data_IF_800207984413
#
_entry.id   IF_800207984413
#
_cell.length_a   1.000
_cell.length_b   1.000
_cell.length_c   1.000
_cell.angle_alpha   90.00
_cell.angle_beta   90.00
_cell.angle_gamma   90.00
#
_symmetry.space_group_name_H-M   'P 1'
#
loop_
_entity.id
_entity.type
_entity.pdbx_description
1 polymer ?
#
# COMPACT_ATOMS: atom_id res chain seq x y z
N UNK A 1 -9.52 17.96 -8.99
CA UNK A 1 -8.02 17.80 -9.51
C UNK A 1 -7.37 17.23 -8.32
N UNK A 2 -7.02 15.52 -7.99
CA UNK A 2 -6.05 15.03 -7.10
C UNK A 2 -4.65 15.32 -7.37
N UNK A 3 -4.33 16.75 -6.43
CA UNK A 3 -2.97 17.08 -6.69
C UNK A 3 -2.42 15.71 -5.40
N UNK A 4 -2.37 14.57 -5.19
CA UNK A 4 -1.07 13.98 -5.23
C UNK A 4 -0.08 14.63 -5.16
N UNK A 5 0.55 14.73 -4.16
CA UNK A 5 2.33 15.59 -3.87
C UNK A 5 3.17 15.16 -4.73
N UNK A 6 2.97 15.69 -5.96
CA UNK A 6 4.31 15.68 -6.60
C UNK A 6 6.05 15.00 -6.15
N UNK A 7 5.98 15.27 -4.74
CA UNK A 7 7.52 14.67 -4.58
C UNK A 7 7.50 13.37 -3.95
N UNK A 8 5.90 12.83 -3.53
CA UNK A 8 5.84 11.40 -2.96
C UNK A 8 5.56 10.47 -4.01
N UNK A 9 4.87 10.77 -5.34
CA UNK A 9 4.93 10.28 -6.54
C UNK A 9 6.41 10.37 -7.45
N UNK A 10 7.07 10.94 -7.13
CA UNK A 10 8.07 11.10 -7.91
C UNK A 10 9.55 9.98 -8.08
N UNK A 11 8.68 9.46 -7.15
CA UNK A 11 9.66 7.72 -6.86
C UNK A 11 8.91 6.92 -7.58
N UNK A 12 7.82 6.84 -8.05
CA UNK A 12 6.64 6.09 -8.71
C UNK A 12 6.02 6.69 -10.08
N UNK A 13 6.62 7.65 -10.69
CA UNK A 13 6.29 7.93 -12.12
C UNK A 13 6.81 6.45 -13.05
N UNK A 14 6.00 5.64 -12.95
CA UNK A 14 6.06 4.42 -13.13
C UNK A 14 4.16 4.24 -14.23
N UNK A 15 3.55 3.90 -15.17
CA UNK A 15 2.41 4.09 -15.88
C UNK A 15 1.11 3.38 -15.16
N UNK A 16 1.95 2.39 -14.44
CA UNK A 16 0.81 1.35 -14.03
C UNK A 16 0.87 1.21 -12.69
N UNK A 17 0.83 1.68 -11.58
CA UNK A 17 0.94 1.69 -10.38
C UNK A 17 -0.25 2.17 -10.11
N UNK A 18 -1.29 1.18 -9.16
CA UNK A 18 -2.23 1.68 -8.11
C UNK A 18 -2.26 2.42 -7.14
N UNK A 19 -2.91 3.26 -6.76
CA UNK A 19 -2.33 3.74 -5.24
C UNK A 19 -4.06 3.75 -4.49
N UNK A 20 -3.45 3.34 -3.19
CA UNK A 20 -4.47 4.04 -2.24
C UNK A 20 -4.42 4.72 -1.03
N UNK A 21 -4.92 5.76 -0.56
CA UNK A 21 -4.85 6.47 0.34
C UNK A 21 -6.24 6.03 1.82
N UNK A 22 -5.77 5.78 2.94
CA UNK A 22 -6.52 5.17 3.60
C UNK A 22 -6.16 6.07 5.13
N UNK A 23 -7.15 6.84 5.54
CA UNK A 23 -7.18 7.65 6.55
C UNK A 23 -7.48 7.39 7.29
N UNK A 24 -6.56 7.44 8.71
CA UNK A 24 -6.26 6.77 10.24
C UNK A 24 -6.93 7.57 11.00
N UNK A 25 -7.08 7.14 11.92
CA UNK A 25 -7.68 7.80 13.44
C UNK A 25 -9.58 7.71 13.67
N UNK A 26 -10.22 7.41 14.52
CA UNK A 26 -11.05 7.62 15.21
C UNK A 26 -11.25 9.13 15.69
N UNK A 27 -10.60 9.77 15.88
CA UNK A 27 -10.56 11.49 16.38
C UNK A 27 -9.59 12.22 14.79
N UNK A 28 -10.52 13.20 14.38
CA UNK A 28 -9.91 13.57 13.02
C UNK A 28 -10.07 15.25 13.30
N UNK A 29 -9.07 15.48 14.81
CA UNK A 29 -8.54 17.15 14.93
C UNK A 29 -7.71 17.07 16.20
N UNK A 30 -7.15 18.19 16.16
CA UNK A 30 -6.11 17.97 17.02
C UNK A 30 -6.36 18.58 18.36
N UNK A 31 -5.58 18.44 19.24
CA UNK A 31 -5.97 19.33 20.59
C UNK A 31 -6.40 20.61 20.80
N UNK A 32 -5.99 21.39 19.72
CA UNK A 32 -5.62 22.59 19.43
C UNK A 32 -7.07 23.36 18.68
N UNK A 33 -7.54 22.34 18.19
CA UNK A 33 -8.91 22.60 17.62
C UNK A 33 -9.98 23.92 18.42
N UNK A 34 -10.27 24.74 17.50
CA UNK A 34 -11.38 25.55 17.93
C UNK A 34 -12.79 24.54 18.32
N UNK A 35 -13.59 24.42 19.20
CA UNK A 35 -14.77 24.09 19.79
C UNK A 35 -15.84 23.68 18.47
N UNK A 36 -15.80 24.80 17.74
CA UNK A 36 -16.45 24.43 15.83
C UNK A 36 -16.04 23.62 15.14
N UNK A 37 -14.81 23.48 15.02
CA UNK A 37 -13.90 22.51 14.32
C UNK A 37 -14.48 21.20 15.08
N UNK A 38 -14.50 20.97 16.10
CA UNK A 38 -13.99 19.74 16.77
C UNK A 38 -15.39 18.96 16.16
N UNK A 39 -16.50 20.18 16.85
CA UNK A 39 -17.96 19.56 16.65
C UNK A 39 -17.97 19.16 14.75
N UNK A 40 -17.79 20.00 13.96
CA UNK A 40 -17.64 19.45 12.65
C UNK A 40 -16.43 18.14 11.97
N UNK A 41 -15.53 17.77 13.06
CA UNK A 41 -14.80 16.77 12.70
C UNK A 41 -15.46 15.45 12.90
N UNK A 42 -16.02 15.62 14.28
CA UNK A 42 -16.70 14.46 15.26
C UNK A 42 -17.71 14.10 14.36
N UNK A 43 -18.71 14.97 13.79
CA UNK A 43 -20.06 14.82 12.57
C UNK A 43 -19.17 14.16 11.66
N UNK A 44 -18.17 14.62 11.23
CA UNK A 44 -17.46 13.75 9.57
C UNK A 44 -16.92 12.73 9.98
N UNK A 45 -16.23 12.18 11.47
CA UNK A 45 -16.01 11.26 11.97
C UNK A 45 -16.91 10.12 12.03
N UNK A 46 -18.09 10.30 12.38
CA UNK A 46 -19.62 9.90 12.81
C UNK A 46 -20.20 9.25 11.23
N UNK A 47 -20.17 10.44 10.09
CA UNK A 47 -20.77 10.14 9.04
C UNK A 47 -20.17 9.35 8.10
N UNK A 48 -18.91 8.79 8.70
CA UNK A 48 -17.91 7.94 7.56
C UNK A 48 -17.75 6.54 8.71
N UNK A 49 -16.80 5.84 7.98
CA UNK A 49 -16.37 5.14 8.57
C UNK A 49 -15.30 4.91 9.86
N UNK A 50 -14.67 6.20 9.62
CA UNK A 50 -13.64 6.62 10.73
C UNK A 50 -14.17 6.90 12.45
N UNK A 51 -15.31 6.79 12.69
CA UNK A 51 -15.65 6.81 13.93
C UNK A 51 -16.10 5.20 14.55
N UNK A 52 -16.48 4.49 13.44
CA UNK A 52 -16.20 2.88 14.14
C UNK A 52 -15.05 2.37 14.05
N UNK A 53 -14.54 2.67 13.14
CA UNK A 53 -13.12 1.48 12.80
C UNK A 53 -12.28 2.42 12.52
N UNK A 54 -11.95 3.24 12.69
CA UNK A 54 -10.62 4.30 12.89
C UNK A 54 -9.82 3.70 11.15
N UNK A 55 -10.92 3.74 10.30
CA UNK A 55 -10.35 3.99 8.95
C UNK A 55 -11.53 4.55 7.92
N UNK A 56 -11.07 4.87 7.18
CA UNK A 56 -11.86 5.72 5.96
C UNK A 56 -10.74 5.81 4.49
N UNK A 57 -11.43 4.97 3.74
CA UNK A 57 -11.05 4.95 2.16
C UNK A 57 -10.76 6.25 1.85
N UNK A 58 -10.00 7.09 1.52
CA UNK A 58 -10.05 8.54 0.54
C UNK A 58 -10.56 8.75 -0.73
N UNK A 59 -9.90 7.68 -1.83
CA UNK A 59 -9.68 7.48 -3.07
C UNK A 59 -8.81 6.77 -3.47
N UNK A 60 -8.79 5.95 -4.51
CA UNK A 60 -7.68 5.26 -4.90
C UNK A 60 -8.06 5.28 -6.49
N UNK A 61 -6.79 4.83 -7.44
CA UNK A 61 -7.13 4.17 -8.81
C UNK A 61 -6.66 3.01 -8.90
N UNK A 62 -6.66 2.44 -10.05
CA UNK A 62 -6.65 0.73 -10.24
C UNK A 62 -6.08 1.45 -11.82
N UNK A 63 -5.35 0.43 -12.02
CA UNK A 63 -4.53 0.80 -13.32
C UNK A 63 -5.54 -0.40 -14.09
N UNK A 64 -5.77 -0.53 -15.55
CA UNK A 64 -6.36 -1.31 -16.54
C UNK A 64 -5.33 -1.25 -17.32
N UNK A 65 -5.15 -3.12 -17.52
CA UNK A 65 -3.90 -3.31 -18.70
C UNK A 65 -4.53 -3.39 -20.46
N UNK A 66 -5.88 -3.60 -20.19
CA UNK A 66 -6.21 -3.25 -20.94
C UNK A 66 -6.71 -2.26 -22.27
N UNK A 67 -7.23 -1.27 -21.42
CA UNK A 67 -7.69 0.17 -21.99
C UNK A 67 -6.44 1.26 -21.50
N UNK A 68 -5.17 0.34 -21.04
CA UNK A 68 -3.48 1.56 -20.72
C UNK A 68 -4.18 2.85 -19.54
N UNK A 69 -5.30 2.34 -19.19
CA UNK A 69 -5.66 4.17 -18.52
C UNK A 69 -5.98 3.58 -16.93
N UNK A 70 -6.49 4.63 -16.29
CA UNK A 70 -6.86 4.28 -14.59
C UNK A 70 -7.91 4.22 -14.21
N UNK A 71 -8.68 3.85 -13.80
CA UNK A 71 -10.10 3.19 -12.96
C UNK A 71 -9.78 4.31 -11.66
N UNK A 72 -10.40 5.21 -11.85
CA UNK A 72 -10.31 6.36 -10.64
C UNK A 72 -11.40 6.35 -9.86
N UNK A 73 -11.53 5.68 -8.44
CA UNK A 73 -12.38 5.89 -7.12
C UNK A 73 -12.58 7.11 -6.74
N UNK A 74 -13.41 7.43 -6.36
CA UNK A 74 -13.52 9.60 -6.05
C UNK A 74 -13.32 9.28 -4.32
N UNK A 75 -13.25 10.04 -3.92
CA UNK A 75 -13.16 10.58 -2.46
C UNK A 75 -14.50 10.26 -1.81
N UNK A 76 -15.77 10.74 -2.32
CA UNK A 76 -17.15 10.65 -2.13
C UNK A 76 -17.34 9.10 -1.79
N UNK A 77 -16.88 7.78 -2.91
CA UNK A 77 -16.85 6.84 -2.44
C UNK A 77 -16.51 6.46 -0.94
N UNK A 78 -15.33 6.43 -0.56
CA UNK A 78 -15.14 6.96 1.10
C UNK A 78 -15.75 7.22 1.67
N UNK A 79 -16.52 8.80 1.77
CA UNK A 79 -17.45 9.08 2.29
C UNK A 79 -18.91 8.42 2.48
N UNK A 80 -19.19 7.77 1.48
CA UNK A 80 -20.52 6.72 1.28
C UNK A 80 -20.93 5.37 1.72
N UNK A 81 -19.57 5.20 1.58
CA UNK A 81 -19.25 3.23 1.83
C UNK A 81 -19.89 3.21 3.48
N UNK A 82 -20.15 2.01 3.61
CA UNK A 82 -20.86 1.76 4.80
C UNK A 82 -19.47 1.00 5.56
N UNK A 83 -19.31 0.27 6.94
CA UNK A 83 -18.75 -0.83 7.81
C UNK A 83 -18.44 -1.86 7.28
N UNK A 84 -19.46 -2.33 6.43
CA UNK A 84 -19.99 -4.12 5.81
C UNK A 84 -19.06 -4.09 4.60
N UNK A 85 -19.22 -2.42 3.92
CA UNK A 85 -18.68 -2.13 2.41
C UNK A 85 -17.43 -2.27 2.50
N UNK A 86 -16.48 -2.02 3.62
CA UNK A 86 -15.34 -1.93 3.45
C UNK A 86 -14.15 -3.20 3.29
N UNK A 87 -14.55 -3.93 3.07
CA UNK A 87 -14.48 -5.49 3.06
C UNK A 87 -14.13 -5.15 1.03
N UNK A 88 -15.50 -4.69 0.41
CA UNK A 88 -15.46 -4.53 -0.94
C UNK A 88 -14.66 -3.92 -1.56
N UNK A 89 -15.07 -2.53 -0.71
CA UNK A 89 -13.46 -1.46 -1.00
C UNK A 89 -12.18 -1.81 -0.99
N UNK A 90 -11.73 -2.51 -0.38
CA UNK A 90 -10.66 -2.92 0.00
C UNK A 90 -10.23 -4.12 -1.50
N UNK A 91 -10.60 -5.02 -1.19
CA UNK A 91 -10.92 -5.58 -2.63
C UNK A 91 -11.71 -5.13 -4.03
N UNK A 92 -11.85 -3.97 -4.35
CA UNK A 92 -12.08 -3.28 -5.18
C UNK A 92 -10.71 -2.14 -5.55
N UNK A 93 -10.01 -2.11 -4.52
CA UNK A 93 -8.45 -1.49 -4.84
C UNK A 93 -7.58 -2.78 -5.13
N UNK A 94 -7.24 -3.74 -4.42
CA UNK A 94 -6.28 -5.31 -5.37
C UNK A 94 -6.67 -5.25 -6.12
N UNK A 95 -8.04 -5.44 -6.71
CA UNK A 95 -8.74 -6.01 -7.63
C UNK A 95 -8.46 -7.36 -8.47
N UNK A 96 -8.35 -8.23 -7.67
CA UNK A 96 -8.39 -9.73 -8.12
C UNK A 96 -9.07 -10.79 -8.58
N UNK A 97 -9.25 -11.85 -9.00
CA UNK A 97 -10.01 -12.17 -10.27
C UNK A 97 -11.31 -13.06 -9.49
N UNK A 98 -11.61 -12.59 -8.81
CA UNK A 98 -13.11 -12.76 -8.37
C UNK A 98 -14.01 -12.62 -8.90
N UNK A 99 -14.91 -13.42 -9.67
CA UNK A 99 -16.12 -13.55 -10.41
C UNK A 99 -17.20 -11.73 -9.71
N UNK A 100 -17.71 -11.90 -10.84
CA UNK A 100 -19.17 -10.51 -10.55
C UNK A 100 -19.25 -10.37 -9.56
N UNK A 101 -18.96 -10.71 -8.20
CA UNK A 101 -19.89 -10.43 -7.26
C UNK A 101 -18.58 -9.07 -6.87
N UNK A 102 -17.98 -8.25 -7.59
CA UNK A 102 -17.26 -7.19 -6.94
C UNK A 102 -17.38 -6.14 -8.33
N UNK A 103 -18.44 -6.24 -8.62
CA UNK A 103 -19.26 -5.19 -9.35
C UNK A 103 -18.83 -3.50 -9.38
N UNK A 104 -18.37 -2.91 -9.46
CA UNK A 104 -18.31 -1.46 -8.70
C UNK A 104 -19.95 -0.54 -8.67
N UNK A 105 -20.03 -0.52 -7.95
CA UNK A 105 -21.54 0.39 -8.23
C UNK A 105 -20.90 2.32 -8.91
N UNK A 106 -21.47 2.31 -10.21
CA UNK A 106 -21.48 3.26 -10.71
C UNK A 106 -20.20 3.62 -11.68
N UNK A 107 -19.73 4.12 -12.71
CA UNK A 107 -18.79 4.24 -13.83
C UNK A 107 -17.90 5.55 -12.98
N UNK A 108 -16.55 4.84 -13.60
CA UNK A 108 -15.10 5.77 -12.88
C UNK A 108 -14.74 6.77 -14.00
N UNK A 109 -14.22 7.73 -13.87
CA UNK A 109 -13.36 8.71 -14.55
C UNK A 109 -12.48 8.49 -14.91
N UNK A 110 -12.61 8.22 -16.36
CA UNK A 110 -10.87 8.02 -17.08
C UNK A 110 -10.07 9.29 -16.94
N UNK A 111 -9.20 9.82 -16.50
CA UNK A 111 -8.66 10.83 -16.50
C UNK A 111 -7.02 11.41 -17.44
N UNK A 112 -7.00 9.97 -18.45
CA UNK A 112 -6.49 10.09 -19.47
C UNK A 112 -6.68 9.91 -20.67
N UNK A 113 -7.12 10.15 -21.69
CA UNK A 113 -7.39 10.35 -23.09
C UNK A 113 -8.98 11.26 -23.93
N UNK A 114 -8.79 12.13 -24.30
CA UNK A 114 -9.80 12.51 -25.01
C UNK A 114 -10.57 11.41 -25.85
N UNK A 115 -12.10 11.24 -25.13
CA UNK A 115 -13.22 10.19 -25.63
C UNK A 115 -14.11 10.40 -24.99
N UNK A 116 -15.07 10.34 -25.64
CA UNK A 116 -16.77 10.23 -25.94
C UNK A 116 -16.85 9.15 -24.69
N UNK A 117 -18.45 9.54 -23.66
CA UNK A 117 -18.67 8.41 -22.66
C UNK A 117 -18.47 7.04 -22.93
N UNK A 118 -17.93 6.24 -22.71
CA UNK A 118 -17.80 5.00 -22.76
C UNK A 118 -18.52 4.28 -21.67
N UNK A 119 -18.72 2.83 -21.97
CA UNK A 119 -19.43 2.10 -20.80
C UNK A 119 -18.07 1.92 -19.54
N UNK A 120 -18.35 1.70 -18.86
CA UNK A 120 -17.82 1.54 -17.33
C UNK A 120 -17.18 0.89 -17.29
N UNK A 121 -15.58 1.58 -17.72
CA UNK A 121 -13.96 0.25 -17.84
C UNK A 121 -13.88 -0.69 -16.94
N UNK A 122 -13.74 -1.88 -16.69
CA UNK A 122 -13.74 -2.86 -15.82
C UNK A 122 -12.11 -3.03 -16.13
N UNK A 123 -10.87 -2.75 -15.03
CA UNK A 123 -9.79 -3.42 -15.00
C UNK A 123 -9.48 -4.97 -14.98
N UNK A 124 -8.33 -5.04 -15.86
CA UNK A 124 -7.98 -6.52 -15.61
C UNK A 124 -7.45 -7.02 -14.67
N UNK A 125 -8.08 -8.18 -13.93
CA UNK A 125 -7.52 -8.35 -12.68
C UNK A 125 -6.60 -8.84 -13.04
N UNK A 126 -5.60 -8.36 -11.33
CA UNK A 126 -3.88 -9.23 -10.90
C UNK A 126 -4.71 -10.35 -10.84
N UNK A 127 -3.20 -11.38 -11.48
CA UNK A 127 -3.20 -13.22 -11.17
C UNK A 127 -3.48 -13.81 -9.46
N UNK A 128 -4.10 -14.24 -9.00
CA UNK A 128 -4.00 -14.50 -7.84
C UNK A 128 -2.53 -14.71 -7.06
N UNK A 129 -1.70 -15.75 -8.22
CA UNK A 129 -0.29 -15.97 -7.76
C UNK A 129 0.27 -14.55 -7.37
N UNK A 130 0.44 -13.68 -8.08
CA UNK A 130 0.78 -12.54 -7.53
C UNK A 130 0.69 -11.34 -6.42
N UNK A 131 -0.75 -11.93 -6.49
CA UNK A 131 -2.03 -10.79 -5.23
C UNK A 131 -1.22 -11.30 -4.30
N UNK A 132 -1.68 -12.99 -4.03
CA UNK A 132 -0.85 -13.33 -2.39
C UNK A 132 0.25 -13.08 -1.67
N UNK A 133 1.68 -12.70 -2.31
CA UNK A 133 2.71 -12.54 -1.57
C UNK A 133 2.90 -11.03 -1.70
N UNK A 134 2.20 -10.15 -2.52
CA UNK A 134 1.70 -8.75 -2.24
C UNK A 134 0.68 -8.44 -1.04
N UNK A 135 -0.25 -9.25 -0.62
CA UNK A 135 -0.95 -9.41 0.57
C UNK A 135 0.15 -9.41 1.85
N UNK A 136 1.20 -10.73 1.74
CA UNK A 136 1.33 -10.79 2.74
C UNK A 136 2.80 -10.30 3.25
N UNK A 137 3.09 -9.11 1.76
CA UNK A 137 4.07 -8.39 2.37
C UNK A 137 4.07 -7.28 2.83
N UNK A 138 2.13 -6.61 2.09
CA UNK A 138 1.42 -5.75 2.77
C UNK A 138 1.12 -6.02 4.33
N UNK A 139 1.14 -6.94 4.75
CA UNK A 139 0.37 -7.49 6.19
C UNK A 139 2.01 -7.70 7.02
N UNK A 140 2.76 -7.99 6.34
CA UNK A 140 4.08 -8.22 7.35
C UNK A 140 4.31 -7.01 7.56
N UNK A 141 4.44 -5.53 6.96
CA UNK A 141 5.09 -4.22 7.06
C UNK A 141 3.72 -3.54 7.99
N UNK A 142 2.44 -3.97 8.09
CA UNK A 142 1.26 -3.08 8.96
C UNK A 142 1.85 -3.39 9.99
N UNK A 143 1.99 -5.25 10.29
CA UNK A 143 2.36 -5.88 11.73
C UNK A 143 3.76 -5.10 12.73
N UNK A 144 4.91 -4.67 11.42
CA UNK A 144 5.43 -4.17 11.96
C UNK A 144 5.55 -2.44 12.70
N UNK A 145 4.55 -1.92 11.57
CA UNK A 145 4.14 -0.79 12.00
C UNK A 145 3.27 -0.72 13.12
N UNK A 146 2.59 -1.63 13.28
CA UNK A 146 1.76 -2.07 14.78
C UNK A 146 2.27 -2.34 15.74
N UNK A 147 3.61 -3.35 16.18
CA UNK A 147 4.62 -3.06 16.96
C UNK A 147 5.12 -1.86 16.99
N UNK A 148 6.16 -1.10 16.45
CA UNK A 148 6.04 0.15 16.31
C UNK A 148 5.80 1.16 17.44
N UNK A 149 4.35 1.41 17.03
CA UNK A 149 2.96 2.05 17.27
C UNK A 149 2.55 2.16 18.45
N UNK A 150 3.12 0.71 19.11
CA UNK A 150 2.04 0.30 20.33
C UNK A 150 2.78 0.70 21.32
N UNK A 151 4.12 0.83 21.55
CA UNK A 151 4.90 1.56 22.52
C UNK A 151 5.83 2.84 22.38
N UNK A 152 5.21 3.57 20.79
CA UNK A 152 5.53 5.35 21.12
C UNK A 152 4.36 5.94 21.53
N UNK A 153 4.79 6.90 22.82
CA UNK A 153 3.59 7.76 23.05
C UNK A 153 3.62 8.83 22.38
N UNK A 154 2.72 9.39 21.12
CA UNK A 154 2.46 9.83 20.10
C UNK A 154 0.91 10.08 20.05
N UNK A 155 0.62 11.41 19.48
CA UNK A 155 -0.91 11.24 18.48
C UNK A 155 -0.74 11.82 17.26
N UNK A 156 -1.50 10.92 16.23
CA UNK A 156 -1.53 11.32 14.48
C UNK A 156 -3.04 12.02 14.54
N UNK A 157 -3.06 12.64 14.09
CA UNK A 157 -4.46 13.41 13.82
C UNK A 157 -4.38 13.60 12.23
N UNK A 158 -5.08 13.11 11.35
CA UNK A 158 -5.37 12.98 9.85
C UNK A 158 -4.01 12.14 9.09
N UNK A 159 -3.55 11.41 9.88
CA UNK A 159 -2.85 10.94 9.29
C UNK A 159 -3.43 9.31 8.16
N UNK A 160 -2.69 8.93 7.52
CA UNK A 160 -2.89 8.24 6.53
C UNK A 160 -1.59 6.84 6.24
N UNK A 161 -2.48 6.02 5.57
CA UNK A 161 -1.30 4.57 5.23
C UNK A 161 -1.73 4.67 3.36
N UNK A 162 -0.75 5.15 2.55
CA UNK A 162 -0.26 4.92 1.66
C UNK A 162 0.34 3.57 1.34
N UNK A 163 -0.69 3.01 -0.04
CA UNK A 163 -0.29 1.62 -0.14
C UNK A 163 -0.08 1.84 -2.09
N UNK A 164 0.96 1.60 -2.34
CA UNK A 164 1.29 1.37 -3.97
C UNK A 164 1.30 0.04 -4.46
N UNK A 165 0.84 -0.33 -5.31
CA UNK A 165 0.96 -1.45 -5.93
C UNK A 165 1.08 -1.45 -7.45
N UNK A 166 2.00 -2.34 -8.01
CA UNK A 166 2.37 -2.61 -9.41
C UNK A 166 0.95 -3.00 -9.98
N UNK A 167 0.60 -2.30 -10.93
CA UNK A 167 -1.03 -3.12 -11.23
C UNK A 167 -0.94 -3.88 -12.47
N UNK A 168 0.23 -3.56 -13.47
CA UNK A 168 0.36 -4.54 -14.61
C UNK A 168 1.11 -6.03 -14.36
N UNK A 169 0.30 -6.83 -14.40
CA UNK A 169 1.27 -8.42 -14.05
C UNK A 169 2.10 -8.78 -14.66
N UNK A 170 2.71 -8.47 -15.56
CA UNK A 170 4.12 -8.29 -16.08
C UNK A 170 4.94 -7.79 -15.40
N UNK A 171 5.16 -6.53 -15.24
CA UNK A 171 6.17 -5.47 -14.44
C UNK A 171 6.18 -6.15 -12.81
N UNK A 172 4.58 -6.40 -12.39
CA UNK A 172 4.39 -6.92 -11.14
C UNK A 172 5.69 -7.84 -10.69
N UNK A 173 5.26 -9.28 -11.43
CA UNK A 173 6.25 -10.30 -11.53
C UNK A 173 7.93 -9.68 -11.97
N UNK A 174 7.78 -9.08 -12.77
CA UNK A 174 9.87 -9.45 -12.60
C UNK A 174 9.86 -8.47 -11.68
N UNK A 175 8.96 -7.05 -11.20
CA UNK A 175 9.46 -5.96 -9.69
C UNK A 175 9.59 -7.07 -8.27
N UNK A 176 8.59 -8.14 -8.48
CA UNK A 176 8.94 -9.29 -7.65
C UNK A 176 10.20 -10.01 -7.22
N UNK A 177 10.48 -10.72 -8.10
CA UNK A 177 11.22 -11.76 -8.94
C UNK A 177 13.02 -11.03 -8.19
N UNK A 178 12.98 -9.35 -8.70
CA UNK A 178 14.38 -8.49 -8.05
C UNK A 178 14.21 -8.51 -6.40
N UNK A 179 13.45 -7.92 -5.96
CA UNK A 179 12.94 -7.97 -4.91
C UNK A 179 13.48 -8.86 -3.90
N UNK A 180 13.11 -10.22 -4.53
CA UNK A 180 13.93 -11.58 -3.66
C UNK A 180 15.12 -11.78 -3.99
N UNK A 181 15.84 -11.28 -5.13
CA UNK A 181 17.47 -11.65 -5.45
C UNK A 181 18.13 -10.67 -4.48
N UNK A 182 17.64 -9.42 -4.55
CA UNK A 182 18.36 -8.59 -3.57
C UNK A 182 18.26 -8.69 -1.86
N UNK A 183 17.51 -9.70 -1.58
CA UNK A 183 17.06 -10.06 -0.18
C UNK A 183 18.44 -10.65 0.16
N UNK A 184 18.94 -10.15 1.48
CA UNK A 184 20.62 -10.89 1.61
C UNK A 184 20.80 -12.96 1.86
N UNK A 185 19.09 -13.56 1.65
CA UNK A 185 19.11 -14.63 2.12
C UNK A 185 19.58 -14.95 0.74
N UNK A 186 19.64 -14.74 -0.63
CA UNK A 186 19.95 -15.37 -1.51
C UNK A 186 21.24 -15.46 -2.27
N UNK A 187 22.03 -15.10 -1.46
CA UNK A 187 23.73 -14.90 -1.26
C UNK A 187 24.06 -16.24 -1.27
N UNK A 188 24.64 -17.68 -2.06
CA UNK A 188 25.07 -19.17 -1.84
C UNK A 188 26.15 -18.74 -1.01
N UNK A 189 26.01 -19.02 0.64
CA UNK A 189 27.32 -19.34 1.39
C UNK A 189 28.63 -19.60 0.56
N UNK A 190 29.88 -18.95 0.36
CA UNK A 190 30.95 -19.28 -0.27
C UNK A 190 31.07 -20.52 0.69
N UNK A 191 31.21 -21.38 0.19
CA UNK A 191 32.07 -22.72 1.13
C UNK A 191 32.78 -22.56 1.42
N UNK A 192 33.46 -22.62 3.13
CA UNK A 192 33.90 -22.69 3.83
C UNK A 192 34.97 -24.27 3.71
N UNK A 193 36.02 -23.87 2.73
CA UNK A 193 36.91 -24.78 2.72
C UNK A 193 38.47 -24.82 3.70
N UNK A 194 37.90 -25.49 4.98
CA UNK A 194 39.26 -25.19 6.13
C UNK A 194 40.67 -25.48 5.02
N UNK A 195 41.42 -24.49 5.65
CA UNK A 195 43.11 -24.84 5.59
C UNK A 195 43.70 -24.28 6.38
N UNK A 196 44.33 -24.73 7.87
CA UNK A 196 45.43 -24.36 9.01
C UNK A 196 46.34 -23.73 8.22
N UNK A 197 46.97 -22.85 8.62
CA UNK A 197 48.20 -22.28 7.88
C UNK A 197 48.42 -20.45 8.40
N UNK A 198 48.85 -20.66 9.53
CA UNK A 198 50.02 -19.42 9.46
C UNK A 198 49.61 -17.73 9.39
N UNK A 199 50.62 -17.51 11.03
CA UNK A 199 50.34 -16.02 11.12
C UNK A 199 51.10 -14.94 10.48
N UNK A 200 50.36 -14.17 9.82
CA UNK A 200 51.20 -13.09 9.31
C UNK A 200 50.09 -11.56 9.24
N UNK A 201 50.77 -10.63 10.08
CA UNK A 201 50.75 -9.38 9.99
C UNK A 201 50.31 -8.51 8.63
N UNK A 202 48.95 -8.42 8.61
CA UNK A 202 49.04 -7.40 6.94
C UNK A 202 48.11 -6.61 7.13
N UNK A 203 48.18 -5.00 7.06
CA UNK A 203 47.69 -3.77 6.92
C UNK A 203 45.76 -3.90 6.74
N UNK A 204 44.83 -3.69 6.98
CA UNK A 204 43.71 -2.83 6.74
C UNK A 204 44.05 -2.46 5.80
N UNK A 205 43.17 -3.27 4.00
CA UNK A 205 42.74 -2.08 3.90
C UNK A 205 40.87 -1.69 3.77
N UNK A 206 40.90 -0.52 4.13
CA UNK A 206 39.54 -0.08 4.18
C UNK A 206 39.16 0.40 2.65
N UNK A 207 38.47 -1.02 1.85
CA UNK A 207 37.59 -0.59 0.80
C UNK A 207 36.86 0.54 0.72
N UNK A 208 36.99 1.81 0.70
CA UNK A 208 35.84 3.29 0.47
C UNK A 208 35.27 3.05 -0.61
N UNK A 209 34.50 1.56 -0.78
CA UNK A 209 33.59 1.69 -2.11
C UNK A 209 32.96 3.12 -1.75
N UNK A 210 33.12 4.37 -2.79
CA UNK A 210 32.35 5.53 -3.07
C UNK A 210 30.93 4.70 -3.23
N UNK A 211 30.06 5.53 -2.48
CA UNK A 211 28.37 5.53 -2.41
C UNK A 211 27.84 6.52 -3.68
N UNK A 212 28.23 6.14 -4.94
CA UNK A 212 27.91 6.88 -6.01
C UNK A 212 26.36 7.17 -5.83
N UNK A 213 26.10 8.17 -5.98
CA UNK A 213 24.28 8.49 -5.22
C UNK A 213 23.70 7.89 -6.49
N UNK A 214 23.73 6.63 -6.83
CA UNK A 214 22.73 6.20 -7.58
C UNK A 214 21.23 6.64 -7.87
N UNK A 215 21.31 7.66 -8.83
CA UNK A 215 20.40 8.18 -8.95
C UNK A 215 19.21 7.50 -9.50
N UNK A 216 17.72 7.71 -8.91
CA UNK A 216 16.50 6.32 -9.06
C UNK A 216 15.88 6.86 -10.09
N UNK A 217 15.83 8.12 -10.44
CA UNK A 217 15.28 8.09 -11.34
C UNK A 217 16.14 8.35 -12.62
N UNK A 218 15.61 7.69 -14.06
CA UNK A 218 15.70 8.06 -15.46
C UNK A 218 15.88 9.36 -15.82
N UNK A 219 16.20 9.66 -16.88
CA UNK A 219 16.39 10.78 -18.02
C UNK A 219 15.00 11.59 -17.96
N UNK A 220 14.04 11.22 -18.37
CA UNK A 220 12.31 11.11 -18.12
C UNK A 220 11.88 11.30 -16.36
N UNK A 221 12.09 11.64 -15.66
CA UNK A 221 11.87 11.57 -14.30
C UNK A 221 11.46 10.26 -13.76
N UNK A 222 11.04 9.31 -14.28
CA UNK A 222 10.49 7.77 -14.22
C UNK A 222 11.41 7.08 -13.13
N UNK A 223 11.14 6.31 -12.24
CA UNK A 223 11.87 5.28 -11.47
C UNK A 223 12.35 4.47 -12.18
N UNK A 224 13.89 4.39 -12.26
CA UNK A 224 14.69 3.67 -13.06
C UNK A 224 14.05 2.32 -12.18
N UNK A 225 14.35 1.00 -13.59
CA UNK A 225 13.82 -0.21 -13.96
C UNK A 225 14.13 -0.63 -12.30
N UNK A 226 15.07 -0.85 -12.07
CA UNK A 226 15.61 -1.44 -10.88
C UNK A 226 15.41 -0.56 -9.60
N UNK A 227 14.95 0.29 -9.39
CA UNK A 227 14.35 0.60 -8.60
C UNK A 227 12.73 0.60 -8.27
N UNK A 228 11.95 0.02 -9.20
CA UNK A 228 10.78 -0.40 -9.12
C UNK A 228 10.54 -1.59 -8.18
N UNK A 229 9.51 -1.32 -7.57
CA UNK A 229 9.24 -2.27 -5.94
C UNK A 229 7.67 -2.90 -6.43
N UNK A 230 7.22 -3.74 -6.20
CA UNK A 230 6.13 -4.77 -6.87
C UNK A 230 5.14 -3.90 -6.07
N UNK A 231 5.40 -3.52 -4.78
CA UNK A 231 4.65 -2.93 -3.63
C UNK A 231 5.28 -1.92 -2.59
N UNK A 232 4.55 -0.98 -1.94
CA UNK A 232 4.80 -0.30 -1.27
C UNK A 232 3.75 0.41 -0.16
N UNK A 233 4.12 0.68 1.41
CA UNK A 233 3.33 1.18 2.45
C UNK A 233 4.18 2.09 3.31
N UNK A 234 3.70 3.02 2.85
CA UNK A 234 4.03 4.31 3.49
C UNK A 234 2.73 5.12 4.71
N UNK A 235 3.74 5.38 5.95
CA UNK A 235 2.96 6.50 6.44
C UNK A 235 3.04 7.90 6.00
N UNK A 236 2.27 8.49 5.67
CA UNK A 236 2.28 9.95 5.21
C UNK A 236 1.18 10.75 6.27
N UNK A 237 1.11 12.39 6.18
CA UNK A 237 0.71 13.46 6.26
C UNK A 237 1.02 13.34 8.06
N UNK A 238 1.81 13.77 8.62
CA UNK A 238 2.21 13.76 9.58
C UNK A 238 2.61 15.45 9.81
N UNK A 239 1.61 16.22 9.36
CA UNK A 239 1.19 17.96 9.88
C UNK A 239 0.89 18.37 11.22
N UNK A 240 -0.15 17.09 11.83
CA UNK A 240 -0.91 17.73 13.08
C UNK A 240 -0.63 16.18 13.93
N UNK A 241 0.84 15.87 14.56
CA UNK A 241 1.16 14.89 15.07
C UNK A 241 2.03 15.78 16.19
N UNK A 242 2.21 15.34 17.34
CA UNK A 242 2.54 15.44 18.72
C UNK A 242 3.05 14.13 19.18
N UNK A 243 4.68 14.84 19.99
CA UNK A 243 4.98 13.91 21.16
C UNK A 243 3.20 13.98 22.42
N UNK A 244 3.47 12.86 22.85
CA UNK A 244 2.23 12.71 24.46
C UNK A 244 2.52 11.92 25.25
N UNK A 245 3.95 12.09 25.91
CA UNK A 245 4.81 11.45 26.78
C UNK A 245 3.61 10.91 28.12
N UNK A 246 3.55 9.94 28.93
CA UNK A 246 2.40 9.87 29.48
C UNK A 246 0.86 9.81 29.47
N UNK A 247 0.73 9.87 28.19
CA UNK A 247 -0.93 9.68 27.78
C UNK A 247 -0.82 8.37 26.86
N UNK A 248 0.41 7.03 26.94
CA UNK A 248 0.22 6.00 26.16
C UNK A 248 0.04 6.34 25.01
N UNK A 249 -0.56 5.07 24.21
CA UNK A 249 -0.86 5.43 22.71
C UNK A 249 -1.62 5.84 22.19
N UNK A 250 -1.76 6.12 20.53
CA UNK A 250 -2.89 6.31 19.99
C UNK A 250 -3.77 5.13 19.63
N UNK A 251 -4.86 5.16 20.34
CA UNK A 251 -5.54 3.79 20.32
C UNK A 251 -6.52 3.75 19.18
N UNK A 252 -6.31 5.11 18.59
CA UNK A 252 -7.19 5.60 17.55
C UNK A 252 -7.19 5.62 16.19
N UNK A 253 -5.69 5.89 16.43
CA UNK A 253 -4.74 5.39 14.99
C UNK A 253 -4.49 3.92 14.94
N UNK A 254 -4.07 3.61 16.02
CA UNK A 254 -4.06 1.79 16.28
C UNK A 254 -5.48 0.99 15.55
N UNK A 255 -5.97 1.24 15.99
CA UNK A 255 -7.55 0.82 15.97
C UNK A 255 -7.54 0.46 14.59
N UNK A 256 -7.39 1.93 13.91
CA UNK A 256 -7.16 2.18 12.04
C UNK A 256 -6.71 1.00 11.23
N UNK A 257 -4.94 1.12 11.88
CA UNK A 257 -4.15 -0.08 11.25
C UNK A 257 -4.45 -1.35 11.70
N UNK A 258 -5.30 -1.56 12.95
CA UNK A 258 -5.79 -3.29 13.19
C UNK A 258 -6.84 -3.74 12.27
N UNK A 259 -7.45 -2.53 11.72
CA UNK A 259 -8.83 -2.85 10.87
C UNK A 259 -8.53 -2.67 9.53
N UNK A 260 -7.41 -2.21 9.26
CA UNK A 260 -6.79 -2.82 7.58
C UNK A 260 -5.70 -3.67 7.89
N UNK A 261 -5.14 -4.52 8.58
CA UNK A 261 -4.78 -5.73 9.01
C UNK A 261 -5.97 -6.66 8.73
N UNK A 262 -6.63 -6.78 9.19
CA UNK A 262 -7.94 -7.83 9.35
C UNK A 262 -8.61 -7.62 7.97
N UNK A 263 -8.80 -6.42 7.19
CA UNK A 263 -9.49 -6.20 5.90
C UNK A 263 -8.54 -6.96 5.14
N UNK A 264 -7.16 -6.83 4.84
CA UNK A 264 -6.35 -7.29 4.23
C UNK A 264 -6.09 -9.12 4.47
N UNK A 265 -6.39 -9.33 5.70
CA UNK A 265 -6.30 -10.85 6.27
C UNK A 265 -7.58 -11.73 5.53
N UNK A 266 -8.45 -10.97 5.72
CA UNK A 266 -10.02 -11.27 5.15
C UNK A 266 -9.89 -11.97 3.82
N UNK A 267 -8.93 -10.39 2.73
CA UNK A 267 -9.45 -10.74 1.92
C UNK A 267 -8.17 -11.46 1.07
N UNK A 268 -6.56 -11.88 1.95
CA UNK A 268 -6.06 -12.67 1.32
C UNK A 268 -6.80 -14.24 1.69
N UNK A 269 -7.18 -14.78 2.69
CA UNK A 269 -7.71 -15.86 2.93
C UNK A 269 -8.59 -16.68 1.86
N UNK A 270 -9.56 -15.56 1.67
CA UNK A 270 -10.15 -15.93 0.85
C UNK A 270 -9.63 -16.08 -0.49
N UNK A 271 -9.02 -15.51 -1.18
CA UNK A 271 -8.17 -15.74 -2.01
C UNK A 271 -7.23 -16.91 -2.34
N UNK A 272 -6.55 -17.04 -1.16
CA UNK A 272 -6.05 -18.61 -1.05
C UNK A 272 -6.94 -19.71 -0.89
N UNK A 273 -8.26 -20.01 -0.46
CA UNK A 273 -9.42 -20.91 -0.84
C UNK A 273 -9.57 -20.86 -2.25
N UNK A 274 -9.63 -20.00 -2.88
CA UNK A 274 -10.11 -19.78 -4.50
C UNK A 274 -8.88 -19.95 -5.12
N UNK A 275 -7.73 -20.45 -5.30
CA UNK A 275 -6.31 -20.81 -5.33
C UNK A 275 -6.61 -22.38 -5.24
N UNK A 276 -6.94 -23.06 -3.94
CA UNK A 276 -7.18 -23.93 -3.24
C UNK A 276 -8.64 -24.89 -4.80
N UNK A 277 -9.53 -24.00 -4.84
CA UNK A 277 -10.61 -24.48 -5.45
C UNK A 277 -10.16 -25.25 -6.70
N UNK A 278 -9.34 -23.50 -7.66
CA UNK A 278 -8.78 -24.05 -8.58
C UNK A 278 -8.01 -25.42 -9.24
N UNK A 279 -7.06 -25.56 -7.86
CA UNK A 279 -6.23 -26.19 -8.20
C UNK A 279 -6.87 -27.85 -8.42
N UNK A 280 -7.67 -28.11 -7.47
CA UNK A 280 -9.01 -29.06 -7.36
C UNK A 280 -9.35 -29.64 -8.88
N UNK A 281 -10.31 -28.53 -9.47
CA UNK A 281 -10.56 -28.69 -10.23
C UNK A 281 -9.75 -29.06 -11.89
N UNK A 282 -9.00 -28.32 -11.98
CA UNK A 282 -7.62 -28.72 -13.04
C UNK A 282 -6.70 -30.55 -12.47
N UNK A 283 -6.94 -30.95 -11.27
CA UNK A 283 -6.66 -32.60 -11.47
C UNK A 283 -7.63 -33.09 -11.76
N UNK A 284 -8.87 -32.88 -11.70
CA UNK A 284 -10.49 -33.68 -11.33
C UNK A 284 -10.49 -34.37 -13.32
#
# INVERSE_FOLDING_TARGET
MLEVPRLLVQWYIVPSYNVLDIKLGTQLYDEDASEEKKLRMDEAAKATTSAATGVRLTGFQVWDDASKAYVVTPKDFGKAITVPELSSGIARFFYPPLGAAYTPPTPVVSTHAAAAPRAAIVPTPLPLELLVPVLNGVLARLQELLRLLDVTEIRIRGGSLLLVIEGDAKALREAGARSEESSPSARPSKQDRGGEGDVGDTEEEEDESETESVSTTDGEGNAKAHTRLPWDLRLIDFAHVRAAPGEGKDEGFLKGIKTTVRLIEDLKDRLEMEMEETTTRDIS
#
